data_IF_002486657511
#
_entry.id   IF_002486657511
#
_cell.length_a   1.000
_cell.length_b   1.000
_cell.length_c   1.000
_cell.angle_alpha   90.00
_cell.angle_beta   90.00
_cell.angle_gamma   90.00
#
_symmetry.space_group_name_H-M   'P 1'
#
loop_
_entity.id
_entity.type
_entity.pdbx_description
1 polymer ?
#
# COMPACT_ATOMS: atom_id res chain seq x y z
N UNK A 1 5.47 -9.34 -12.11
CA UNK A 1 5.28 -10.79 -11.99
C UNK A 1 5.46 -10.70 -10.83
N UNK A 2 4.65 -11.45 -9.99
CA UNK A 2 4.59 -11.41 -8.63
C UNK A 2 5.47 -13.13 -8.02
N UNK A 3 6.31 -12.96 -6.72
CA UNK A 3 6.53 -14.15 -6.42
C UNK A 3 5.05 -15.04 -5.62
N UNK A 4 5.19 -16.15 -6.09
CA UNK A 4 3.77 -17.40 -5.49
C UNK A 4 3.67 -17.35 -3.89
N UNK A 5 5.02 -17.65 -3.50
CA UNK A 5 5.31 -18.04 -2.49
C UNK A 5 5.48 -16.51 -0.98
N UNK A 6 5.71 -15.46 -1.56
CA UNK A 6 6.04 -14.00 -0.86
C UNK A 6 4.93 -12.75 -1.66
N UNK A 7 4.50 -13.08 -2.21
CA UNK A 7 3.56 -11.83 -3.00
C UNK A 7 4.35 -11.06 -3.23
N UNK A 8 6.08 -10.57 -3.57
CA UNK A 8 6.48 -9.82 -3.58
C UNK A 8 6.02 -9.69 -5.11
N UNK A 9 6.14 -7.97 -5.34
CA UNK A 9 6.00 -7.68 -6.58
C UNK A 9 7.53 -7.58 -7.48
N UNK A 10 7.90 -8.08 -8.30
CA UNK A 10 9.26 -7.81 -8.93
C UNK A 10 9.01 -6.37 -10.21
N UNK A 11 9.84 -5.80 -9.93
CA UNK A 11 9.83 -4.37 -10.86
C UNK A 11 10.86 -4.43 -11.62
N UNK A 12 10.97 -3.99 -12.82
CA UNK A 12 11.74 -3.50 -14.06
C UNK A 12 13.49 -4.47 -13.88
N UNK A 13 14.51 -4.19 -12.85
CA UNK A 13 15.86 -4.49 -12.89
C UNK A 13 15.60 -6.25 -12.73
N UNK A 14 14.44 -6.64 -12.15
CA UNK A 14 14.43 -8.35 -12.32
C UNK A 14 13.38 -8.80 -13.27
N UNK A 15 13.12 -8.13 -14.41
CA UNK A 15 12.44 -8.81 -15.70
C UNK A 15 13.10 -10.07 -16.45
N UNK A 16 14.02 -9.89 -16.37
CA UNK A 16 14.81 -11.21 -16.89
C UNK A 16 15.15 -11.97 -15.93
N UNK A 17 14.89 -12.46 -14.66
CA UNK A 17 15.02 -13.58 -13.98
C UNK A 17 13.67 -14.33 -14.09
N UNK A 18 14.13 -15.50 -14.20
CA UNK A 18 13.14 -16.76 -14.09
C UNK A 18 12.87 -17.45 -13.28
N UNK A 19 13.48 -17.09 -12.30
CA UNK A 19 13.58 -17.79 -10.58
C UNK A 19 12.94 -16.34 -9.78
N UNK A 20 12.56 -17.02 -8.43
CA UNK A 20 12.42 -15.99 -7.53
C UNK A 20 13.72 -15.45 -6.78
N UNK A 21 14.65 -14.39 -6.61
CA UNK A 21 15.93 -14.17 -6.00
C UNK A 21 15.97 -15.01 -4.51
N UNK A 22 14.90 -15.22 -3.96
CA UNK A 22 14.64 -15.22 -2.60
C UNK A 22 14.09 -16.59 -1.97
N UNK A 23 12.99 -17.37 -3.04
CA UNK A 23 12.64 -18.57 -2.90
C UNK A 23 12.60 -19.66 -3.61
N UNK A 24 13.72 -19.21 -4.73
CA UNK A 24 14.26 -19.98 -6.24
C UNK A 24 12.90 -20.73 -6.93
N UNK A 25 11.79 -20.39 -6.51
CA UNK A 25 10.87 -20.86 -7.50
C UNK A 25 10.62 -20.32 -8.92
N UNK A 26 10.55 -21.01 -9.74
CA UNK A 26 9.73 -20.46 -11.12
C UNK A 26 8.75 -19.67 -11.10
N UNK A 27 9.10 -18.62 -12.14
CA UNK A 27 8.07 -17.60 -12.01
C UNK A 27 7.25 -18.29 -13.03
N UNK A 28 7.38 -18.83 -13.91
CA UNK A 28 6.03 -19.39 -15.27
C UNK A 28 6.07 -20.46 -14.68
N UNK A 29 4.34 -21.13 -15.45
CA UNK A 29 3.70 -21.65 -15.19
C UNK A 29 4.72 -23.58 -15.71
N UNK A 30 5.03 -24.29 -15.40
CA UNK A 30 5.41 -25.59 -16.08
C UNK A 30 4.48 -25.82 -17.12
N UNK A 31 5.02 -26.04 -18.59
CA UNK A 31 4.78 -25.93 -19.76
C UNK A 31 4.36 -27.32 -20.33
N UNK A 32 2.99 -28.21 -20.19
CA UNK A 32 2.41 -29.58 -20.39
C UNK A 32 2.76 -29.57 -21.67
N UNK A 33 3.47 -28.54 -22.70
CA UNK A 33 3.23 -28.89 -24.57
C UNK A 33 4.56 -28.71 -24.93
N UNK A 34 5.31 -28.52 -24.52
CA UNK A 34 6.44 -28.49 -24.34
C UNK A 34 7.57 -29.60 -25.84
N UNK A 35 6.43 -30.16 -26.28
CA UNK A 35 7.23 -31.25 -27.38
C UNK A 35 6.86 -30.85 -28.92
N UNK A 36 5.55 -29.67 -29.27
CA UNK A 36 5.55 -29.30 -29.91
C UNK A 36 5.40 -28.04 -30.59
N UNK A 37 6.19 -27.06 -29.96
CA UNK A 37 6.65 -25.49 -30.89
C UNK A 37 7.73 -25.11 -30.47
N UNK A 38 8.57 -24.43 -31.35
CA UNK A 38 9.72 -24.00 -31.49
C UNK A 38 9.76 -22.49 -30.47
N UNK A 39 8.95 -21.75 -30.38
CA UNK A 39 8.50 -21.04 -29.38
C UNK A 39 7.77 -20.80 -28.43
N UNK A 40 7.26 -21.27 -27.32
CA UNK A 40 5.69 -20.95 -27.19
C UNK A 40 6.34 -19.91 -25.82
N UNK A 41 4.99 -19.26 -25.54
CA UNK A 41 5.11 -18.19 -24.86
C UNK A 41 4.85 -18.51 -23.46
N UNK A 42 6.10 -18.17 -22.53
CA UNK A 42 6.33 -17.54 -21.35
C UNK A 42 5.04 -17.52 -20.30
N UNK A 43 4.28 -18.20 -19.87
CA UNK A 43 2.93 -17.90 -18.98
C UNK A 43 3.51 -17.27 -17.14
N UNK A 44 3.61 -16.17 -16.66
CA UNK A 44 3.54 -16.44 -15.60
C UNK A 44 2.85 -16.98 -14.53
N UNK A 45 3.15 -17.36 -13.58
CA UNK A 45 2.38 -18.22 -12.68
C UNK A 45 1.32 -17.31 -11.66
N UNK A 46 1.76 -15.83 -11.25
CA UNK A 46 1.01 -14.91 -11.37
C UNK A 46 1.29 -13.30 -11.62
N UNK A 47 0.45 -12.48 -11.95
CA UNK A 47 0.26 -11.44 -12.02
C UNK A 47 -0.46 -10.39 -11.06
N UNK A 48 -0.11 -9.15 -10.84
CA UNK A 48 -0.08 -8.06 -10.23
C UNK A 48 -0.50 -6.75 -10.68
N UNK A 49 -1.18 -5.84 -10.97
CA UNK A 49 -0.85 -4.77 -11.32
C UNK A 49 -0.71 -3.91 -10.10
N UNK A 50 0.61 -2.95 -10.42
CA UNK A 50 0.39 -2.16 -9.13
C UNK A 50 -0.11 -0.63 -9.59
N UNK A 51 -0.39 0.21 -9.07
CA UNK A 51 -1.14 1.48 -9.33
C UNK A 51 -0.20 2.18 -8.82
N UNK A 52 0.72 2.83 -8.82
CA UNK A 52 2.21 4.14 -8.47
C UNK A 52 1.67 5.05 -7.42
N UNK A 53 1.72 4.95 -6.22
CA UNK A 53 1.20 5.64 -5.16
C UNK A 53 1.77 7.60 -5.43
N UNK A 54 2.59 7.57 -5.69
CA UNK A 54 3.24 9.10 -5.98
C UNK A 54 2.12 10.15 -6.71
N UNK A 55 1.92 9.63 -8.09
CA UNK A 55 1.22 10.32 -9.02
C UNK A 55 -0.33 10.55 -7.97
N UNK A 56 -0.94 9.81 -7.41
CA UNK A 56 -2.22 9.65 -6.91
C UNK A 56 -2.17 10.74 -6.01
N UNK A 57 -1.26 10.87 -5.31
CA UNK A 57 -0.88 11.80 -3.75
C UNK A 57 -0.77 12.83 -4.84
N UNK A 58 -0.10 13.47 -5.47
CA UNK A 58 0.16 14.36 -6.55
C UNK A 58 -1.20 14.80 -6.80
N UNK A 59 -1.81 14.35 -7.14
CA UNK A 59 -3.46 14.68 -7.83
C UNK A 59 -3.86 14.65 -6.50
N UNK A 60 -4.13 14.76 -5.41
CA UNK A 60 -5.04 15.18 -4.20
C UNK A 60 -4.59 16.15 -3.84
N UNK A 61 -3.28 16.44 -4.04
CA UNK A 61 -2.71 17.45 -2.98
C UNK A 61 -2.42 18.83 -4.08
N UNK A 62 -2.91 18.68 -5.30
CA UNK A 62 -2.98 19.35 -6.82
C UNK A 62 -3.96 20.95 -6.55
N UNK A 63 -4.97 20.54 -5.89
CA UNK A 63 -5.80 21.61 -5.72
C UNK A 63 -5.13 22.17 -4.36
N UNK A 64 -6.15 23.41 -3.88
CA UNK A 64 -5.62 24.15 -3.00
C UNK A 64 -7.00 23.64 -1.63
N UNK A 65 -7.95 23.17 -2.33
CA UNK A 65 -9.02 22.83 -1.26
C UNK A 65 -7.85 21.20 -1.01
N UNK A 66 -7.61 20.10 -1.65
CA UNK A 66 -7.05 19.00 -1.42
C UNK A 66 -5.94 19.03 -0.83
N UNK A 67 -4.79 19.95 -1.14
CA UNK A 67 -3.52 20.62 -0.11
C UNK A 67 -4.63 20.59 1.46
N UNK A 68 -5.40 21.76 1.30
CA UNK A 68 -5.84 22.45 2.85
C UNK A 68 -6.11 21.15 3.66
N UNK A 69 -7.25 19.71 2.72
CA UNK A 69 -7.70 18.79 3.93
C UNK A 69 -6.38 17.88 3.99
N UNK A 70 -5.47 17.71 3.49
CA UNK A 70 -4.30 16.52 3.46
C UNK A 70 -3.48 17.26 4.65
N UNK A 71 -3.51 18.55 5.46
CA UNK A 71 -2.50 19.15 6.53
C UNK A 71 -3.61 18.72 7.65
N UNK A 72 -4.30 17.97 7.68
CA UNK A 72 -4.89 17.42 8.84
C UNK A 72 -3.59 16.56 9.44
N UNK A 73 -2.83 15.81 9.00
CA UNK A 73 -1.66 15.19 10.43
C UNK A 73 -0.71 15.92 10.70
N UNK A 74 -0.42 17.13 9.87
CA UNK A 74 0.69 18.18 10.63
C UNK A 74 0.01 18.48 11.71
N UNK A 75 -1.31 19.35 10.98
CA UNK A 75 -1.77 20.38 12.49
C UNK A 75 -2.22 19.37 13.49
N UNK A 76 -2.36 17.96 13.64
CA UNK A 76 -3.30 17.51 15.04
C UNK A 76 -2.23 16.43 15.43
N UNK A 77 -0.77 16.55 15.02
CA UNK A 77 0.56 16.07 15.36
C UNK A 77 1.12 17.30 16.30
N UNK A 78 1.17 18.93 15.85
CA UNK A 78 1.45 19.74 16.25
C UNK A 78 0.53 20.47 17.48
N UNK A 79 -0.60 20.20 17.45
CA UNK A 79 -1.55 20.82 19.07
C UNK A 79 -1.41 19.24 19.38
N UNK A 80 -0.86 18.15 19.33
CA UNK A 80 -0.63 16.98 20.63
C UNK A 80 0.81 17.16 21.06
N UNK A 81 1.10 17.79 20.57
CA UNK A 81 2.85 18.61 21.62
C UNK A 81 2.12 18.73 22.50
N UNK A 82 1.17 20.07 22.85
CA UNK A 82 1.10 20.79 23.80
C UNK A 82 0.07 19.62 24.70
N UNK A 83 -0.64 18.98 24.48
CA UNK A 83 -1.08 18.08 25.18
C UNK A 83 -0.59 16.78 25.83
N UNK A 84 0.27 17.10 25.48
CA UNK A 84 1.18 15.43 25.89
C UNK A 84 1.88 15.71 27.05
N UNK A 85 1.32 14.64 28.23
CA UNK A 85 1.97 14.61 30.00
C UNK A 85 4.01 14.76 29.96
N UNK A 86 4.39 14.41 30.76
CA UNK A 86 5.87 14.03 30.90
C UNK A 86 6.37 12.59 30.80
N UNK A 87 5.08 11.45 30.73
CA UNK A 87 5.39 10.00 30.44
C UNK A 87 4.82 10.03 29.34
N UNK A 88 4.30 11.14 28.54
CA UNK A 88 4.07 11.20 27.11
C UNK A 88 2.34 10.53 26.63
N UNK A 89 1.32 10.36 27.54
CA UNK A 89 0.23 10.13 27.34
C UNK A 89 -0.56 11.21 27.33
N UNK A 90 -1.90 10.77 26.61
CA UNK A 90 -2.63 12.36 26.13
C UNK A 90 -3.96 12.01 26.95
N UNK A 91 -4.87 13.05 27.10
CA UNK A 91 -6.01 12.91 27.78
C UNK A 91 -7.49 11.85 27.12
N UNK A 92 -7.14 12.19 25.85
CA UNK A 92 -7.97 11.91 25.02
C UNK A 92 -7.42 11.39 23.87
N UNK A 93 -7.90 10.11 23.09
CA UNK A 93 -7.19 8.97 22.07
C UNK A 93 -8.24 9.41 20.69
N UNK A 94 -8.79 10.69 19.89
CA UNK A 94 -9.71 10.99 18.86
C UNK A 94 -9.22 10.22 17.95
N UNK A 95 -8.12 9.91 17.16
CA UNK A 95 -7.57 9.46 16.14
C UNK A 95 -6.15 8.18 16.39
N UNK A 96 -5.51 7.82 15.43
CA UNK A 96 -4.60 6.98 15.34
C UNK A 96 -3.67 8.00 15.50
N UNK A 97 -3.23 8.99 15.32
CA UNK A 97 -2.00 10.08 15.22
C UNK A 97 -2.00 10.39 16.56
N UNK A 98 -2.87 9.97 17.65
CA UNK A 98 -2.73 10.37 18.81
C UNK A 98 -1.94 9.00 19.80
N UNK A 99 -1.70 7.99 19.38
CA UNK A 99 -0.62 6.83 19.22
C UNK A 99 0.51 7.33 19.65
N UNK A 100 0.75 6.84 20.96
CA UNK A 100 2.24 7.46 21.23
C UNK A 100 3.53 6.67 20.54
N UNK A 101 3.84 5.88 20.01
CA UNK A 101 4.52 5.07 18.93
C UNK A 101 4.57 6.04 17.52
N UNK A 102 3.60 6.48 16.96
CA UNK A 102 3.30 7.38 16.06
C UNK A 102 3.92 8.87 16.05
N UNK A 103 3.70 9.54 17.52
CA UNK A 103 4.21 10.49 17.71
C UNK A 103 5.61 10.37 17.92
N UNK A 104 5.84 9.59 18.97
CA UNK A 104 7.48 9.60 19.18
C UNK A 104 8.80 9.14 17.64
N UNK A 105 8.05 8.15 16.67
CA UNK A 105 8.54 8.41 15.48
C UNK A 105 8.14 9.34 14.88
N UNK A 106 6.97 10.42 15.03
CA UNK A 106 7.39 11.79 13.80
C UNK A 106 8.19 12.64 14.31
N UNK A 107 8.53 12.98 16.03
CA UNK A 107 9.21 13.70 16.54
C UNK A 107 10.55 12.81 16.02
N UNK A 108 10.90 11.48 16.50
CA UNK A 108 12.57 11.04 15.95
C UNK A 108 12.59 11.12 14.52
N UNK A 109 11.86 11.02 13.46
CA UNK A 109 11.92 11.02 12.41
C UNK A 109 11.80 12.50 11.58
N UNK A 110 11.98 13.60 12.00
CA UNK A 110 11.52 15.01 12.10
C UNK A 110 10.35 15.38 10.75
N UNK A 111 9.43 14.46 11.11
CA UNK A 111 8.30 14.56 10.23
C UNK A 111 8.13 16.20 9.93
N UNK A 112 7.89 16.55 8.78
CA UNK A 112 7.56 17.77 8.72
C UNK A 112 6.19 17.81 7.94
N UNK A 113 5.64 18.84 7.12
CA UNK A 113 4.36 18.86 7.04
C UNK A 113 4.11 18.84 5.46
N UNK A 114 4.86 18.41 4.49
CA UNK A 114 5.42 18.05 3.87
C UNK A 114 4.97 16.62 3.26
N UNK A 115 5.72 15.73 4.36
CA UNK A 115 5.87 14.58 4.50
C UNK A 115 4.17 14.00 4.65
N UNK A 116 4.05 12.78 4.22
CA UNK A 116 3.10 12.11 3.34
C UNK A 116 2.63 10.26 4.48
N UNK A 117 1.57 9.87 5.17
CA UNK A 117 1.36 8.69 5.91
C UNK A 117 0.47 8.36 5.31
N UNK A 118 0.91 7.28 5.05
CA UNK A 118 -0.03 6.12 4.53
C UNK A 118 -0.05 4.36 5.13
N UNK A 119 -1.45 4.05 5.42
CA UNK A 119 -1.06 2.87 5.61
C UNK A 119 -1.87 1.82 4.52
N UNK A 120 -0.93 0.98 4.16
CA UNK A 120 -1.39 0.12 3.10
C UNK A 120 -1.95 -1.15 3.93
N UNK A 121 -3.51 -1.43 3.29
CA UNK A 121 -4.53 -2.65 3.51
C UNK A 121 -3.84 -3.59 2.06
N UNK A 122 -4.51 -5.02 2.85
CA UNK A 122 -3.88 -6.04 1.40
C UNK A 122 -4.68 -7.12 2.13
N UNK A 123 -5.47 -7.35 1.49
CA UNK A 123 -6.74 -8.46 1.75
C UNK A 123 -7.04 -9.54 0.32
N UNK A 124 -7.18 -10.68 0.40
CA UNK A 124 -7.92 -11.90 -0.18
C UNK A 124 -9.20 -11.42 -0.51
N UNK A 125 -9.80 -11.62 -1.55
CA UNK A 125 -11.19 -11.69 -1.82
C UNK A 125 -11.68 -12.52 -2.34
N UNK A 126 -12.93 -13.25 -1.81
CA UNK A 126 -13.24 -14.62 -2.31
C UNK A 126 -14.77 -14.17 -3.40
N UNK A 127 -14.30 -13.87 -4.64
CA UNK A 127 -15.51 -13.96 -5.89
C UNK A 127 -16.31 -14.83 -5.85
N UNK A 128 -16.01 -16.04 -6.05
CA UNK A 128 -17.02 -17.51 -6.23
C UNK A 128 -16.69 -18.23 -5.04
N UNK A 129 -17.96 -18.71 -4.29
CA UNK A 129 -18.22 -19.38 -2.98
C UNK A 129 -17.68 -21.02 -3.47
N UNK A 130 -17.52 -21.61 -4.62
CA UNK A 130 -17.08 -23.08 -4.84
C UNK A 130 -15.85 -22.77 -5.74
N UNK A 131 -15.19 -21.88 -5.66
CA UNK A 131 -13.58 -21.34 -6.32
C UNK A 131 -12.77 -20.67 -5.33
N UNK A 132 -11.33 -21.51 -4.94
CA UNK A 132 -10.69 -21.01 -4.42
C UNK A 132 -10.30 -19.31 -5.44
N UNK A 133 -10.65 -18.40 -4.69
CA UNK A 133 -10.03 -17.21 -5.48
C UNK A 133 -8.96 -16.48 -5.06
N UNK A 134 -8.13 -16.40 -5.93
CA UNK A 134 -6.68 -16.27 -5.40
C UNK A 134 -6.87 -14.57 -5.68
N UNK A 135 -7.67 -13.66 -5.96
CA UNK A 135 -7.45 -12.47 -6.22
C UNK A 135 -7.38 -12.07 -4.89
N UNK A 136 -6.53 -10.63 -4.42
CA UNK A 136 -5.69 -10.03 -3.55
C UNK A 136 -5.98 -8.51 -3.91
N UNK A 137 -6.62 -8.14 -3.44
CA UNK A 137 -6.63 -6.65 -3.38
C UNK A 137 -5.76 -5.82 -2.46
N UNK A 138 -5.57 -4.67 -2.78
CA UNK A 138 -4.95 -3.59 -1.98
C UNK A 138 -5.04 -2.25 -2.19
N UNK A 139 -5.25 -1.59 -0.81
CA UNK A 139 -5.72 -0.22 -1.36
C UNK A 139 -4.45 0.74 0.00
N UNK A 140 -4.19 1.98 -0.49
CA UNK A 140 -3.60 2.84 0.43
C UNK A 140 -4.87 3.68 0.89
N UNK A 141 -4.48 3.84 2.83
CA UNK A 141 -5.31 4.69 3.45
C UNK A 141 -4.22 6.05 3.51
N UNK A 142 -4.62 7.31 3.37
CA UNK A 142 -4.10 8.78 3.39
C UNK A 142 -4.87 9.19 4.81
N UNK A 143 -3.47 8.47 5.72
CA UNK A 143 -3.99 9.38 7.14
C UNK A 143 -3.86 10.79 7.41
N UNK A 144 -3.10 11.32 6.53
CA UNK A 144 -3.34 12.93 6.38
C UNK A 144 -4.34 13.64 6.55
N UNK A 145 -5.52 12.55 6.16
CA UNK A 145 -6.93 13.47 5.97
C UNK A 145 -7.81 13.05 7.17
N UNK A 146 -8.55 13.77 7.65
CA UNK A 146 -9.16 13.91 9.14
C UNK A 146 -10.19 12.33 9.12
N UNK A 147 -10.17 11.84 10.19
CA UNK A 147 -10.94 10.51 10.51
C UNK A 147 -12.72 10.47 9.32
N UNK A 148 -13.23 11.39 9.09
CA UNK A 148 -14.64 11.92 8.59
C UNK A 148 -14.11 12.02 7.15
N UNK A 149 -13.32 11.68 6.66
CA UNK A 149 -12.93 12.19 5.14
C UNK A 149 -11.80 11.01 4.64
N UNK A 150 -10.91 10.24 5.61
CA UNK A 150 -10.37 9.26 5.31
C UNK A 150 -10.49 7.74 4.39
N UNK A 151 -12.00 7.70 5.24
CA UNK A 151 -12.52 6.27 4.59
C UNK A 151 -13.29 6.72 3.66
N UNK A 152 -13.89 7.83 3.16
CA UNK A 152 -14.67 8.21 2.09
C UNK A 152 -14.05 7.58 0.85
N UNK A 153 -14.77 6.60 -0.29
CA UNK A 153 -14.54 6.26 -1.56
C UNK A 153 -13.19 7.45 -2.37
N UNK A 154 -13.72 8.53 -2.39
CA UNK A 154 -12.84 9.60 -2.80
C UNK A 154 -11.09 9.59 -2.36
N UNK A 155 -10.90 9.13 -0.78
CA UNK A 155 -9.62 8.96 0.26
C UNK A 155 -9.05 8.01 -0.02
N UNK A 156 -9.43 6.44 -0.36
CA UNK A 156 -8.95 5.54 -0.34
C UNK A 156 -8.33 5.47 -2.00
N UNK A 157 -7.26 5.17 -1.58
CA UNK A 157 -6.30 4.84 -3.39
C UNK A 157 -5.71 3.52 -3.15
N UNK A 158 -6.73 3.27 -4.72
CA UNK A 158 -6.10 1.78 -5.08
C UNK A 158 -4.90 1.63 -5.61
N UNK A 159 -4.06 0.59 -4.69
CA UNK A 159 -2.70 0.13 -4.60
C UNK A 159 -2.44 -1.14 -5.30
N UNK A 160 -3.08 -2.23 -5.61
CA UNK A 160 -3.02 -3.47 -6.62
C UNK A 160 -4.08 -4.51 -6.64
N UNK A 161 -3.96 -5.23 -7.37
CA UNK A 161 -5.05 -5.98 -7.47
C UNK A 161 -4.65 -7.40 -8.25
N UNK A 162 -4.34 -8.83 -8.10
CA UNK A 162 -3.88 -9.59 -8.47
C UNK A 162 -5.00 -10.11 -9.64
N UNK A 163 -4.73 -10.56 -10.74
CA UNK A 163 -5.29 -11.24 -11.60
C UNK A 163 -5.76 -12.80 -11.18
N UNK A 164 -7.00 -13.19 -11.08
CA UNK A 164 -7.29 -14.56 -10.79
C UNK A 164 -6.84 -15.33 -12.22
#
# INVERSE_FOLDING_TARGET
MTCVRQLRCVYRPYAELHTCPLCTTNRYCPNPNSRKKKKVPKVPQQQMVTIPLGPQLQALRRSKQGSKAMSYRARMLSSLVEQEDEDGNLPLYEDILSGKDIRKFAAKAGMTEDDITVGLSFDGAQLYRNKQSDTWIAVWIVYDYHPTLRYKRKHILPASCSRP
#
